data_IF_586699576941
#
_entry.id   IF_586699576941
#
_cell.length_a   1.000
_cell.length_b   1.000
_cell.length_c   1.000
_cell.angle_alpha   90.00
_cell.angle_beta   90.00
_cell.angle_gamma   90.00
#
_symmetry.space_group_name_H-M   'P 1'
#
loop_
_entity.id
_entity.type
_entity.pdbx_description
1 polymer ?
#
# COMPACT_ATOMS: atom_id res chain seq x y z
N UNK A 1 34.27 -7.03 -38.84
CA UNK A 1 32.90 -8.10 -39.61
C UNK A 1 32.34 -8.41 -38.39
N UNK A 2 31.66 -7.94 -38.02
CA UNK A 2 30.72 -7.99 -36.82
C UNK A 2 28.93 -8.46 -36.96
N UNK A 3 28.60 -8.62 -38.39
CA UNK A 3 27.36 -8.67 -38.51
C UNK A 3 26.30 -9.99 -38.22
N UNK A 4 27.25 -11.23 -38.04
CA UNK A 4 26.23 -12.67 -37.65
C UNK A 4 25.67 -12.43 -36.48
N UNK A 5 26.36 -11.80 -35.77
CA UNK A 5 25.27 -12.38 -33.79
C UNK A 5 24.37 -11.19 -34.27
N UNK A 6 24.29 -9.82 -34.57
CA UNK A 6 23.15 -9.02 -34.40
C UNK A 6 21.98 -9.40 -35.02
N UNK A 7 22.03 -10.31 -36.27
CA UNK A 7 20.72 -10.46 -37.14
C UNK A 7 20.31 -11.94 -36.41
N UNK A 8 20.79 -12.71 -35.50
CA UNK A 8 20.13 -13.95 -34.71
C UNK A 8 19.35 -12.87 -33.98
N UNK A 9 20.29 -12.20 -33.23
CA UNK A 9 19.37 -11.23 -31.75
C UNK A 9 17.87 -11.34 -32.47
N UNK A 10 18.12 -10.58 -33.71
CA UNK A 10 16.82 -10.03 -34.17
C UNK A 10 15.73 -11.29 -34.83
N UNK A 11 16.30 -12.23 -35.20
CA UNK A 11 15.11 -13.11 -35.55
C UNK A 11 14.92 -13.90 -34.35
N UNK A 12 15.92 -13.94 -33.29
CA UNK A 12 15.21 -14.70 -32.33
C UNK A 12 14.14 -13.67 -31.52
N UNK A 13 14.29 -11.88 -31.04
CA UNK A 13 13.10 -11.55 -30.98
C UNK A 13 11.49 -11.34 -31.31
N UNK A 14 11.82 -11.85 -32.55
CA UNK A 14 10.71 -11.44 -33.52
C UNK A 14 10.44 -12.98 -33.12
N UNK A 15 10.52 -14.21 -32.90
CA UNK A 15 10.06 -15.49 -32.91
C UNK A 15 9.51 -15.36 -31.74
N UNK A 16 10.53 -14.31 -30.58
CA UNK A 16 9.51 -14.71 -29.01
C UNK A 16 8.31 -13.82 -28.92
N UNK A 17 8.31 -12.49 -29.50
CA UNK A 17 7.59 -11.95 -29.91
C UNK A 17 5.97 -12.43 -30.39
N UNK A 18 6.43 -13.36 -31.65
CA UNK A 18 5.28 -14.01 -32.53
C UNK A 18 4.61 -15.25 -31.63
N UNK A 19 5.40 -15.41 -30.43
CA UNK A 19 5.13 -16.65 -29.65
C UNK A 19 4.01 -15.78 -28.40
N UNK A 20 4.37 -14.64 -28.09
CA UNK A 20 3.89 -14.15 -26.89
C UNK A 20 2.27 -13.69 -27.41
N UNK A 21 2.51 -13.11 -28.69
CA UNK A 21 1.23 -12.49 -29.31
C UNK A 21 0.12 -13.49 -29.37
N UNK A 22 0.65 -14.99 -29.93
CA UNK A 22 -0.11 -16.15 -30.00
C UNK A 22 -0.62 -16.07 -28.38
N UNK A 23 0.07 -16.06 -27.29
CA UNK A 23 -0.23 -16.34 -26.06
C UNK A 23 -1.34 -15.27 -25.52
N UNK A 24 -1.32 -14.21 -26.24
CA UNK A 24 -2.21 -13.11 -25.81
C UNK A 24 -3.60 -13.19 -26.61
N UNK A 25 -3.56 -13.59 -27.48
CA UNK A 25 -4.71 -14.45 -28.11
C UNK A 25 -5.54 -15.25 -27.49
N UNK A 26 -5.17 -16.21 -26.92
CA UNK A 26 -5.87 -17.20 -25.73
C UNK A 26 -6.09 -16.47 -24.55
N UNK A 27 -5.60 -15.51 -24.00
CA UNK A 27 -5.43 -14.81 -22.51
C UNK A 27 -6.78 -14.27 -22.44
N UNK A 28 -7.07 -14.73 -21.29
CA UNK A 28 -8.70 -14.08 -20.38
C UNK A 28 -8.48 -12.62 -19.67
N UNK A 29 -8.57 -11.42 -19.80
CA UNK A 29 -8.08 -10.60 -18.83
C UNK A 29 -9.23 -10.60 -17.53
N UNK A 30 -8.24 -10.43 -16.42
CA UNK A 30 -9.04 -9.83 -15.32
C UNK A 30 -9.60 -8.87 -16.06
N UNK A 31 -9.25 -7.58 -16.05
CA UNK A 31 -10.05 -6.28 -16.71
C UNK A 31 -10.99 -6.48 -17.80
N UNK A 32 -11.99 -6.22 -17.19
CA UNK A 32 -12.81 -5.91 -18.35
C UNK A 32 -12.52 -5.25 -19.85
N UNK A 33 -12.65 -5.89 -20.56
CA UNK A 33 -12.44 -5.46 -22.02
C UNK A 33 -13.40 -4.10 -22.53
N UNK A 34 -14.26 -4.00 -21.99
CA UNK A 34 -15.14 -3.36 -21.86
C UNK A 34 -14.71 -1.41 -21.40
N UNK A 35 -14.13 -1.91 -19.99
CA UNK A 35 -13.31 -0.82 -19.08
C UNK A 35 -12.07 -0.53 -19.83
N UNK A 36 -11.23 -1.25 -20.37
CA UNK A 36 -9.95 -0.57 -21.23
C UNK A 36 -10.27 -0.23 -22.48
N UNK A 37 -11.41 -0.38 -23.48
CA UNK A 37 -12.18 0.42 -24.48
C UNK A 37 -12.54 1.86 -24.14
N UNK A 38 -13.18 1.82 -22.56
CA UNK A 38 -13.53 3.44 -22.50
C UNK A 38 -12.28 4.08 -22.17
N UNK A 39 -11.51 3.72 -20.93
CA UNK A 39 -10.53 4.32 -21.03
C UNK A 39 -9.32 5.12 -21.97
N UNK A 40 -9.49 3.83 -22.88
CA UNK A 40 -8.60 4.23 -24.30
C UNK A 40 -9.01 5.56 -24.77
N UNK A 41 -10.52 5.50 -25.59
CA UNK A 41 -11.20 6.42 -25.86
C UNK A 41 -11.25 7.98 -25.06
N UNK A 42 -11.39 7.74 -23.42
CA UNK A 42 -10.85 9.05 -22.73
C UNK A 42 -9.57 9.39 -22.69
N UNK A 43 -8.58 8.83 -23.50
CA UNK A 43 -7.56 8.84 -23.78
C UNK A 43 -7.25 9.42 -24.84
N UNK A 44 -7.99 9.71 -25.88
CA UNK A 44 -8.33 9.83 -27.72
C UNK A 44 -7.98 9.43 -28.37
N UNK A 45 -7.78 7.56 -27.75
CA UNK A 45 -7.14 6.25 -28.59
C UNK A 45 -8.80 5.52 -28.94
N UNK A 46 -9.02 5.56 -30.32
CA UNK A 46 -9.86 4.87 -30.46
C UNK A 46 -9.66 3.74 -31.40
N UNK A 47 -9.89 2.39 -31.67
CA UNK A 47 -9.63 1.12 -31.91
C UNK A 47 -10.41 1.36 -33.22
N UNK A 48 -9.94 1.20 -34.54
CA UNK A 48 -11.21 0.70 -35.92
C UNK A 48 -11.25 -0.87 -35.06
N UNK A 49 -13.37 -0.45 -35.61
CA UNK A 49 -14.13 -1.43 -35.47
C UNK A 49 -13.93 -2.76 -37.06
N UNK A 50 -12.67 -1.80 -37.50
CA UNK A 50 -13.24 -3.16 -39.21
C UNK A 50 -11.48 -3.38 -38.81
N UNK A 51 -10.72 -3.34 -38.02
CA UNK A 51 -9.15 -4.03 -37.53
C UNK A 51 -9.40 -5.51 -37.17
N UNK A 52 -9.01 -6.44 -37.65
CA UNK A 52 -9.13 -7.83 -37.72
C UNK A 52 -8.14 -8.19 -35.91
N UNK A 53 -7.46 -7.07 -35.75
CA UNK A 53 -6.72 -7.33 -34.58
C UNK A 53 -6.98 -6.11 -33.36
N UNK A 54 -8.19 -5.38 -33.60
CA UNK A 54 -8.87 -4.85 -32.12
C UNK A 54 -8.98 -5.86 -30.93
N UNK A 55 -9.43 -7.15 -31.25
CA UNK A 55 -9.65 -7.65 -29.69
C UNK A 55 -7.79 -7.95 -28.97
N UNK A 56 -7.04 -8.35 -30.22
CA UNK A 56 -5.80 -8.35 -29.65
C UNK A 56 -5.01 -7.11 -28.86
N UNK A 57 -5.64 -6.06 -29.70
CA UNK A 57 -5.37 -4.68 -29.02
C UNK A 57 -5.26 -4.39 -27.70
N UNK A 58 -7.14 -4.72 -27.22
CA UNK A 58 -7.48 -4.70 -26.24
C UNK A 58 -7.05 -5.77 -25.54
N UNK A 59 -7.06 -6.92 -25.23
CA UNK A 59 -6.40 -8.23 -24.75
C UNK A 59 -4.61 -7.82 -24.54
N UNK A 60 -4.32 -7.22 -25.25
CA UNK A 60 -2.78 -6.50 -24.47
C UNK A 60 -2.54 -5.30 -23.91
N UNK A 61 -3.88 -4.19 -23.99
CA UNK A 61 -4.43 -3.20 -22.92
C UNK A 61 -4.29 -3.92 -21.42
N UNK A 62 -5.16 -4.70 -21.41
CA UNK A 62 -5.43 -5.52 -20.41
C UNK A 62 -4.46 -6.37 -19.81
N UNK A 63 -4.25 -6.62 -20.50
CA UNK A 63 -2.53 -7.87 -19.70
C UNK A 63 -1.72 -6.56 -19.31
N UNK A 64 -1.70 -5.62 -20.29
CA UNK A 64 -0.71 -4.58 -19.48
C UNK A 64 -0.99 -3.78 -18.16
N UNK A 65 -2.22 -3.56 -18.27
CA UNK A 65 -3.06 -3.33 -16.81
C UNK A 65 -3.02 -3.90 -15.88
N UNK A 66 -3.12 -5.35 -16.12
CA UNK A 66 -2.90 -6.41 -15.10
C UNK A 66 -1.88 -6.50 -14.46
N UNK A 67 -0.55 -6.75 -15.68
CA UNK A 67 0.73 -6.38 -15.03
C UNK A 67 1.24 -5.68 -14.06
N UNK A 68 0.94 -4.14 -14.69
CA UNK A 68 1.01 -3.18 -13.43
C UNK A 68 0.53 -2.90 -12.45
N UNK A 69 -0.71 -3.43 -12.21
CA UNK A 69 -1.44 -3.77 -10.99
C UNK A 69 -0.71 -5.02 -9.64
N UNK A 70 -0.32 -5.68 -10.91
CA UNK A 70 0.25 -6.95 -9.92
C UNK A 70 1.58 -6.35 -9.45
N UNK A 71 2.09 -5.81 -10.66
CA UNK A 71 3.79 -5.13 -9.71
C UNK A 71 3.34 -4.77 -9.08
N UNK A 72 2.56 -3.20 -8.61
CA UNK A 72 1.96 -2.24 -7.36
C UNK A 72 1.99 -3.18 -6.41
N UNK A 73 1.33 -4.29 -6.64
CA UNK A 73 0.35 -4.80 -5.44
C UNK A 73 1.96 -6.02 -4.91
N UNK A 74 2.56 -6.38 -5.64
CA UNK A 74 3.98 -7.18 -5.08
C UNK A 74 4.36 -6.14 -4.14
N UNK A 75 5.18 -5.24 -4.79
CA UNK A 75 5.98 -3.68 -4.59
C UNK A 75 5.30 -3.53 -2.99
N UNK A 76 4.15 -3.57 -2.81
CA UNK A 76 3.06 -3.01 -1.86
C UNK A 76 3.79 -3.95 -0.45
N UNK A 77 3.20 -5.59 -1.28
CA UNK A 77 3.63 -7.00 -0.34
C UNK A 77 4.58 -7.00 0.21
N UNK A 78 6.00 -5.93 -0.15
CA UNK A 78 7.37 -6.49 0.26
C UNK A 78 7.60 -5.43 1.57
N UNK A 79 6.92 -4.08 1.43
CA UNK A 79 7.20 -3.04 1.89
C UNK A 79 5.96 -3.50 3.37
N UNK A 80 4.80 -3.87 3.17
CA UNK A 80 4.17 -4.67 4.42
C UNK A 80 4.89 -5.89 5.21
N UNK A 81 5.55 -6.54 4.23
CA UNK A 81 6.57 -8.01 5.05
C UNK A 81 7.91 -7.21 5.83
N UNK A 82 8.42 -5.78 5.09
CA UNK A 82 9.70 -4.91 5.68
C UNK A 82 8.96 -4.69 6.93
N UNK A 83 7.31 -4.32 7.25
CA UNK A 83 7.15 -3.79 8.44
C UNK A 83 7.02 -4.65 9.47
N UNK A 84 6.50 -5.96 9.25
CA UNK A 84 6.48 -7.01 10.19
C UNK A 84 7.93 -7.76 10.86
N UNK A 85 7.73 -6.69 11.87
CA UNK A 85 9.28 -6.80 12.83
C UNK A 85 9.21 -7.97 13.60
N UNK A 86 9.77 -9.10 12.84
CA UNK A 86 10.42 -10.35 13.56
C UNK A 86 10.52 -10.60 15.20
N UNK A 87 10.49 -9.31 15.54
CA UNK A 87 10.99 -9.38 17.04
C UNK A 87 10.13 -9.03 18.16
N UNK A 88 8.84 -8.82 17.39
CA UNK A 88 7.59 -8.91 18.27
C UNK A 88 6.61 -10.39 18.94
N UNK A 89 7.82 -10.94 19.79
CA UNK A 89 7.50 -12.43 20.81
C UNK A 89 5.75 -12.21 20.96
N UNK A 90 4.81 -11.33 20.98
CA UNK A 90 3.75 -11.37 21.18
C UNK A 90 2.34 -11.05 20.04
N UNK A 91 3.12 -11.35 19.08
CA UNK A 91 2.24 -11.31 17.99
C UNK A 91 1.61 -12.22 16.93
N UNK A 92 0.01 -13.02 17.51
CA UNK A 92 -0.27 -14.27 17.71
C UNK A 92 -0.85 -14.50 15.97
N UNK A 93 -0.57 -13.43 15.43
CA UNK A 93 -1.08 -13.61 13.69
C UNK A 93 0.03 -12.62 13.13
N UNK A 94 0.09 -13.45 11.87
CA UNK A 94 0.99 -12.60 10.60
C UNK A 94 -0.05 -11.47 10.21
N UNK A 95 -0.14 -10.12 10.39
CA UNK A 95 -0.63 -8.94 9.90
C UNK A 95 0.40 -8.70 8.26
N UNK A 96 -0.14 -9.84 7.80
CA UNK A 96 0.12 -9.86 5.97
C UNK A 96 -0.91 -9.07 5.77
N UNK A 97 -1.42 -8.00 6.06
CA UNK A 97 -2.58 -7.37 5.31
C UNK A 97 -1.71 -5.93 4.70
N UNK A 98 -2.35 -5.56 3.50
CA UNK A 98 -2.35 -4.64 2.87
C UNK A 98 -2.64 -2.92 3.28
N UNK A 99 -1.49 -2.22 4.09
CA UNK A 99 -1.98 -0.88 4.37
C UNK A 99 -1.69 0.12 2.72
N UNK A 100 -2.73 1.47 3.71
CA UNK A 100 -2.43 2.38 2.20
C UNK A 100 -1.35 2.78 2.49
N UNK A 101 -0.61 2.90 3.56
CA UNK A 101 0.95 3.07 3.46
C UNK A 101 2.15 2.15 2.57
N UNK A 102 1.81 1.03 2.70
CA UNK A 102 2.02 0.24 1.99
C UNK A 102 2.03 0.20 0.47
N UNK A 103 1.20 0.74 0.22
CA UNK A 103 0.73 1.15 -1.30
C UNK A 103 1.42 2.57 -2.31
N UNK A 104 1.16 3.40 -1.01
CA UNK A 104 1.46 4.60 -0.75
C UNK A 104 3.23 4.57 -1.44
N UNK A 105 4.24 3.86 -0.96
CA UNK A 105 5.52 3.91 -0.74
C UNK A 105 5.59 2.92 -2.60
N UNK A 106 4.64 1.85 -2.82
CA UNK A 106 4.85 1.21 -3.76
C UNK A 106 4.44 1.66 -5.39
N UNK A 107 3.44 3.07 -5.08
CA UNK A 107 3.35 3.86 -6.05
C UNK A 107 4.23 5.17 -6.41
N UNK A 108 4.57 5.64 -5.10
CA UNK A 108 6.14 6.20 -5.14
C UNK A 108 7.43 6.30 -5.43
N UNK A 109 7.81 4.32 -5.57
CA UNK A 109 8.75 3.50 -6.21
C UNK A 109 8.65 3.72 -7.72
N UNK A 110 7.55 3.71 -8.48
CA UNK A 110 6.92 3.64 -10.03
C UNK A 110 6.71 5.24 -10.15
N UNK A 111 7.30 6.16 -9.42
CA UNK A 111 7.34 7.66 -9.74
C UNK A 111 5.92 8.51 -9.30
N UNK A 112 5.04 7.72 -8.92
CA UNK A 112 3.81 8.28 -8.70
C UNK A 112 3.93 9.07 -7.62
N UNK A 113 3.86 10.36 -7.50
CA UNK A 113 4.05 11.77 -6.73
C UNK A 113 3.03 11.46 -5.76
N UNK A 114 2.63 10.83 -4.30
CA UNK A 114 1.75 10.97 -3.40
C UNK A 114 2.51 11.55 -2.43
N UNK A 115 2.53 13.10 -3.02
CA UNK A 115 2.62 14.51 -2.11
C UNK A 115 1.52 15.43 -1.84
N UNK A 116 1.55 15.39 -0.76
CA UNK A 116 0.38 16.08 0.25
C UNK A 116 -1.15 15.34 0.70
N UNK A 117 -0.86 14.97 1.57
CA UNK A 117 -1.93 14.93 2.86
C UNK A 117 -2.33 16.21 2.82
N UNK A 118 -3.57 16.87 2.61
CA UNK A 118 -3.92 18.29 2.63
C UNK A 118 -3.77 18.24 4.17
N UNK A 119 -2.95 19.53 4.49
CA UNK A 119 -2.96 19.80 6.42
C UNK A 119 -4.19 19.56 6.67
N UNK A 120 -4.84 18.61 7.82
CA UNK A 120 -5.83 18.46 8.40
C UNK A 120 -6.42 20.10 8.52
N UNK A 121 -7.09 21.16 8.99
CA UNK A 121 -7.70 22.66 9.00
C UNK A 121 -6.97 22.88 10.46
N UNK A 122 -6.91 21.81 11.41
CA UNK A 122 -6.71 21.76 12.62
C UNK A 122 -4.89 21.93 12.84
N UNK A 123 -4.13 21.97 11.58
CA UNK A 123 -2.74 22.01 11.45
C UNK A 123 -2.60 23.95 11.00
N UNK A 124 -3.54 24.44 10.07
CA UNK A 124 -3.52 25.64 9.81
C UNK A 124 -3.91 26.32 10.98
N UNK A 125 -4.70 26.26 11.74
CA UNK A 125 -5.26 27.10 12.77
C UNK A 125 -4.15 26.90 14.31
N UNK A 126 -3.39 26.23 14.40
CA UNK A 126 -1.84 25.94 15.03
C UNK A 126 -1.23 26.98 14.56
N UNK A 127 -0.99 27.10 13.37
CA UNK A 127 0.39 27.86 12.95
C UNK A 127 -0.76 29.01 12.95
N UNK A 128 -1.35 29.50 12.75
CA UNK A 128 -2.06 30.80 12.59
C UNK A 128 -2.04 31.27 14.34
N UNK A 129 -2.76 30.74 15.36
CA UNK A 129 -2.62 31.12 16.42
C UNK A 129 -0.86 31.35 17.44
N UNK A 130 -0.19 30.52 16.76
CA UNK A 130 1.51 30.31 17.59
C UNK A 130 1.96 31.82 17.99
N UNK A 131 1.56 32.95 17.97
CA UNK A 131 2.21 34.29 18.21
C UNK A 131 1.91 34.55 20.19
N UNK A 132 2.21 33.80 20.32
CA UNK A 132 2.25 34.36 22.11
C UNK A 132 2.01 32.91 23.25
N UNK A 133 2.61 33.14 23.76
CA UNK A 133 2.95 32.47 25.18
C UNK A 133 4.23 31.72 25.51
N UNK A 134 5.34 33.08 25.43
CA UNK A 134 6.76 32.28 25.65
C UNK A 134 6.78 33.45 26.88
N UNK A 135 6.21 33.49 28.07
CA UNK A 135 6.53 33.51 29.56
C UNK A 135 5.81 33.08 30.45
N UNK A 136 6.45 31.88 30.31
CA UNK A 136 5.90 31.49 32.72
C UNK A 136 6.77 30.55 33.04
N UNK A 137 8.03 30.95 33.17
CA UNK A 137 8.91 30.23 33.91
C UNK A 137 8.31 30.00 35.59
N UNK A 138 8.81 29.19 35.65
CA UNK A 138 9.02 29.03 37.47
C UNK A 138 7.98 29.75 38.34
N UNK A 139 6.50 28.93 39.07
CA UNK A 139 6.92 28.93 40.55
C UNK A 139 5.48 28.11 41.10
N UNK A 140 5.76 26.73 41.44
CA UNK A 140 5.20 26.63 42.90
C UNK A 140 5.91 25.27 43.50
N UNK A 141 6.90 25.16 43.31
CA UNK A 141 7.02 23.99 44.85
C UNK A 141 6.78 24.22 46.24
N UNK A 142 7.10 23.29 47.11
CA UNK A 142 6.51 23.99 48.31
C UNK A 142 5.47 24.16 49.43
N UNK A 143 4.37 23.72 49.30
CA UNK A 143 4.06 24.06 50.96
C UNK A 143 2.79 23.34 51.27
N UNK A 144 3.07 22.43 52.47
CA UNK A 144 1.67 21.55 53.72
C UNK A 144 2.31 20.27 52.59
N UNK A 145 2.84 19.21 53.29
CA UNK A 145 3.23 19.15 54.93
C UNK A 145 1.93 18.31 55.99
N UNK A 146 2.25 16.94 55.98
CA UNK A 146 1.46 16.15 57.18
C UNK A 146 -0.10 16.15 57.22
N UNK A 147 -0.46 14.61 57.31
CA UNK A 147 -1.33 14.00 58.42
C UNK A 147 -1.08 12.34 57.90
N UNK A 148 -0.71 11.87 59.17
CA UNK A 148 -0.67 10.43 59.31
C UNK A 148 -1.33 9.02 58.42
N UNK A 149 -0.25 8.39 58.12
CA UNK A 149 -0.58 6.68 57.97
C UNK A 149 -1.45 6.02 58.76
N UNK A 150 -1.88 4.88 58.88
CA UNK A 150 -2.94 3.90 58.48
C UNK A 150 -3.45 3.32 59.47
N UNK A 151 -4.59 2.73 59.19
CA UNK A 151 -4.20 1.24 59.25
C UNK A 151 -4.82 -0.29 58.89
N UNK A 152 -4.23 -0.77 59.00
CA UNK A 152 -4.39 -2.48 58.76
C UNK A 152 -5.87 -3.19 58.60
N UNK A 153 -6.18 -3.71 57.68
CA UNK A 153 -7.16 -4.97 58.48
C UNK A 153 -7.07 -6.10 57.09
N UNK A 154 -6.57 -7.51 58.07
CA UNK A 154 -6.58 -9.10 57.16
C UNK A 154 -7.72 -9.20 57.66
N UNK A 155 -8.47 -9.70 57.21
CA UNK A 155 -9.62 -10.62 56.79
C UNK A 155 -9.04 -12.13 56.35
N UNK A 156 -8.86 -13.44 56.86
CA UNK A 156 -8.78 -14.37 56.68
C UNK A 156 -10.28 -15.16 56.90
N UNK A 157 -11.01 -15.87 55.99
CA UNK A 157 -12.14 -16.83 56.81
C UNK A 157 -12.30 -17.39 55.83
N UNK A 158 -11.95 -19.05 56.08
CA UNK A 158 -12.11 -20.11 55.08
C UNK A 158 -13.90 -20.69 55.41
N UNK A 159 -14.40 -21.04 54.53
CA UNK A 159 -15.52 -22.18 54.33
C UNK A 159 -16.07 -22.59 53.06
N UNK A 160 -16.11 -23.80 52.40
CA UNK A 160 -16.01 -25.24 52.74
C UNK A 160 -17.68 -25.23 52.67
N UNK A 161 -18.10 -25.87 52.02
CA UNK A 161 -19.48 -26.91 52.23
C UNK A 161 -20.08 -27.07 50.71
N UNK A 162 -20.60 -27.82 49.48
CA UNK A 162 -21.24 -28.58 49.41
C UNK A 162 -22.37 -29.27 49.05
N UNK A 163 -23.07 -29.73 48.23
CA UNK A 163 -23.62 -29.98 47.81
C UNK A 163 -24.88 -29.34 46.56
N UNK A 164 -25.01 -30.13 45.51
CA UNK A 164 -25.85 -31.54 45.03
C UNK A 164 -25.54 -31.64 43.67
#
# INVERSE_FOLDING_TARGET
MSAPHQKKQEDQLHADLAQFLDRVKEYEPTTNEEICRYYMQLGGVRIDETDKNQDLTLKLVALATDHFVAGIVHDAGEFAHLRMNPRSKTQRRPDNCLRIGDVMLALERRGVTTLQAIPSEDQVQQAASGRGSASQKRARETHNADISEPPHKRIDAANAHTSS
#
